data_IF_155251660040
#
_entry.id   IF_155251660040
#
_cell.length_a   1.000
_cell.length_b   1.000
_cell.length_c   1.000
_cell.angle_alpha   90.00
_cell.angle_beta   90.00
_cell.angle_gamma   90.00
#
_symmetry.space_group_name_H-M   'P 1'
#
loop_
_entity.id
_entity.type
_entity.pdbx_description
1 polymer ?
#
# COMPACT_ATOMS: atom_id res chain seq x y z
N UNK A 1 12.98 4.03 -3.67
CA UNK A 1 12.87 5.90 -3.02
C UNK A 1 12.63 6.42 -4.57
N UNK A 2 14.30 6.12 -5.28
CA UNK A 2 14.18 7.14 -6.46
C UNK A 2 13.19 7.30 -7.37
N UNK A 3 12.18 5.83 -7.37
CA UNK A 3 10.85 6.37 -8.58
C UNK A 3 9.85 7.28 -7.66
N UNK A 4 9.71 6.60 -6.79
CA UNK A 4 9.12 7.39 -5.24
C UNK A 4 9.07 9.24 -5.88
N UNK A 5 10.54 9.33 -5.73
CA UNK A 5 10.68 11.06 -5.45
C UNK A 5 10.61 11.49 -6.66
N UNK A 6 10.86 10.53 -8.19
CA UNK A 6 10.51 11.31 -9.43
C UNK A 6 8.81 11.46 -9.67
N UNK A 7 7.83 10.16 -9.10
CA UNK A 7 6.50 10.16 -9.57
C UNK A 7 6.23 11.53 -8.67
N UNK A 8 6.43 12.09 -7.25
CA UNK A 8 6.27 12.68 -6.19
C UNK A 8 6.20 14.60 -7.04
N UNK A 9 7.77 14.15 -7.32
CA UNK A 9 8.51 15.66 -8.00
C UNK A 9 7.26 16.49 -8.88
N UNK A 10 6.41 15.23 -9.55
CA UNK A 10 5.36 15.99 -10.50
C UNK A 10 4.90 17.25 -9.78
N UNK A 11 4.08 16.38 -8.56
CA UNK A 11 3.00 17.14 -7.59
C UNK A 11 3.43 17.93 -6.69
N UNK A 12 4.66 18.30 -6.53
CA UNK A 12 5.01 18.86 -5.04
C UNK A 12 6.46 19.43 -5.33
N UNK A 13 6.59 20.09 -4.78
CA UNK A 13 8.02 20.92 -4.75
C UNK A 13 9.22 19.89 -3.87
N UNK A 14 10.43 20.05 -4.16
CA UNK A 14 11.74 19.31 -4.28
C UNK A 14 12.06 18.74 -2.91
N UNK A 15 11.44 20.08 -2.18
CA UNK A 15 11.57 19.95 -0.29
C UNK A 15 10.78 18.95 -0.10
N UNK A 16 9.08 18.89 -0.14
CA UNK A 16 8.44 18.27 -0.24
C UNK A 16 8.36 16.53 -0.42
N UNK A 17 8.85 16.61 -1.79
CA UNK A 17 9.45 15.10 -2.52
C UNK A 17 10.28 14.32 -1.31
N UNK A 18 11.33 15.05 -1.53
CA UNK A 18 12.49 14.77 -0.41
C UNK A 18 12.03 14.01 0.96
N UNK A 19 11.12 15.14 1.59
CA UNK A 19 10.82 14.91 3.30
C UNK A 19 9.86 13.47 3.01
N UNK A 20 9.22 13.14 1.89
CA UNK A 20 8.16 11.99 1.64
C UNK A 20 9.30 10.65 1.42
N UNK A 21 10.46 10.71 0.76
CA UNK A 21 11.20 9.64 0.52
C UNK A 21 11.51 9.51 1.96
N UNK A 22 11.85 10.21 2.47
CA UNK A 22 12.98 10.22 4.08
C UNK A 22 11.37 9.50 5.01
N UNK A 23 10.40 10.29 4.77
CA UNK A 23 9.61 9.43 5.87
C UNK A 23 9.12 8.12 5.44
N UNK A 24 9.26 7.65 4.20
CA UNK A 24 9.11 6.40 3.44
C UNK A 24 10.03 5.08 3.94
N UNK A 25 11.66 5.82 4.26
CA UNK A 25 12.50 4.88 4.50
C UNK A 25 12.35 4.53 6.07
N UNK A 26 11.88 5.72 6.88
CA UNK A 26 11.26 5.68 8.16
C UNK A 26 10.08 4.99 8.45
N UNK A 27 9.13 4.47 7.91
CA UNK A 27 8.28 3.92 8.28
C UNK A 27 7.92 2.54 9.06
N UNK A 28 7.43 2.26 10.00
CA UNK A 28 7.51 1.21 10.51
C UNK A 28 7.69 0.11 9.67
N UNK A 29 7.50 -0.24 8.78
CA UNK A 29 7.42 -1.18 7.88
C UNK A 29 8.26 -1.61 7.14
N UNK A 30 8.87 0.04 6.37
CA UNK A 30 10.12 -0.05 5.83
C UNK A 30 10.85 -1.50 5.33
N UNK A 31 11.23 -1.72 6.16
CA UNK A 31 12.52 -3.24 6.52
C UNK A 31 11.55 -4.68 5.57
N UNK A 32 10.72 -4.40 5.30
CA UNK A 32 10.05 -5.49 4.61
C UNK A 32 10.24 -5.28 3.04
N UNK A 33 10.49 -3.86 2.99
CA UNK A 33 11.10 -3.58 1.35
C UNK A 33 12.97 -3.92 1.29
N UNK A 34 13.13 -4.23 2.59
CA UNK A 34 14.78 -5.11 1.92
C UNK A 34 14.70 -6.74 2.16
N UNK A 35 13.41 -7.17 2.67
CA UNK A 35 13.71 -8.70 3.01
C UNK A 35 13.65 -9.37 1.65
N UNK A 36 13.48 -10.74 1.61
CA UNK A 36 13.17 -11.35 0.22
C UNK A 36 11.86 -11.40 0.13
N UNK A 37 11.19 -10.29 0.04
CA UNK A 37 9.59 -10.48 -0.14
C UNK A 37 9.25 -10.23 -1.37
N UNK A 38 7.80 -9.71 -2.07
CA UNK A 38 7.04 -9.30 -2.67
C UNK A 38 7.14 -7.81 -3.25
N UNK A 39 7.61 -7.44 -1.72
CA UNK A 39 6.80 -5.82 -1.46
C UNK A 39 7.66 -4.78 -2.46
N UNK A 40 8.93 -5.12 -2.10
CA UNK A 40 9.92 -4.45 -3.04
C UNK A 40 9.63 -4.21 -4.80
N UNK A 41 9.35 -5.07 -5.15
CA UNK A 41 8.61 -5.28 -6.62
C UNK A 41 7.52 -5.10 -7.05
N UNK A 42 6.40 -5.29 -5.96
CA UNK A 42 5.08 -4.34 -5.69
C UNK A 42 5.23 -2.91 -6.21
N UNK A 43 6.23 -2.64 -5.07
CA UNK A 43 6.35 -1.24 -5.12
C UNK A 43 6.44 -0.15 -6.26
N UNK A 44 7.79 -1.20 -6.68
CA UNK A 44 8.82 -0.55 -7.88
C UNK A 44 7.68 -0.48 -9.24
N UNK A 45 6.67 -1.72 -9.08
CA UNK A 45 6.06 -1.88 -10.34
C UNK A 45 4.78 -1.04 -10.16
N UNK A 46 4.63 -0.94 -8.87
CA UNK A 46 3.31 -0.13 -8.91
C UNK A 46 3.66 1.18 -8.93
N UNK A 47 4.86 1.77 -8.72
CA UNK A 47 5.04 3.24 -8.85
C UNK A 47 5.62 3.43 -10.31
N UNK A 48 6.10 2.71 -11.21
CA UNK A 48 6.83 2.82 -12.02
C UNK A 48 5.16 3.00 -13.24
N UNK A 49 4.21 2.24 -12.85
CA UNK A 49 2.91 2.39 -13.79
C UNK A 49 2.44 3.47 -13.58
N UNK A 50 2.00 4.21 -12.27
CA UNK A 50 1.70 5.49 -11.90
C UNK A 50 2.79 6.81 -12.60
N UNK A 51 3.78 6.62 -12.83
CA UNK A 51 5.07 7.59 -13.21
C UNK A 51 4.48 7.42 -14.97
N UNK A 52 4.90 6.68 -15.50
CA UNK A 52 4.59 6.38 -17.09
C UNK A 52 3.50 6.77 -17.18
N UNK A 53 2.22 6.48 -16.65
CA UNK A 53 0.85 6.60 -16.93
C UNK A 53 0.86 8.18 -16.89
N UNK A 54 1.36 9.35 -15.55
CA UNK A 54 1.61 10.54 -16.21
C UNK A 54 2.76 10.99 -16.84
N UNK A 55 3.79 10.53 -17.40
CA UNK A 55 4.32 10.78 -18.79
C UNK A 55 3.53 10.72 -19.54
N UNK A 56 2.29 10.73 -20.05
CA UNK A 56 1.89 9.76 -20.94
C UNK A 56 2.08 8.62 -21.45
N UNK A 57 3.23 7.81 -20.96
CA UNK A 57 3.19 6.52 -21.59
C UNK A 57 3.02 4.94 -21.66
N UNK A 58 1.23 5.30 -21.95
CA UNK A 58 0.42 4.30 -21.58
C UNK A 58 0.69 2.91 -21.61
N UNK A 59 1.17 2.47 -23.28
CA UNK A 59 1.77 0.61 -22.79
C UNK A 59 2.73 0.30 -22.09
N UNK A 60 3.73 0.96 -21.38
CA UNK A 60 4.73 0.60 -20.35
C UNK A 60 3.82 0.74 -19.22
N UNK A 61 2.89 1.72 -18.63
CA UNK A 61 2.74 1.94 -17.59
C UNK A 61 1.31 0.66 -17.33
N UNK A 62 0.63 0.17 -18.14
CA UNK A 62 -0.46 -0.94 -17.93
C UNK A 62 0.18 -1.93 -17.79
N UNK A 63 1.74 -2.42 -18.85
CA UNK A 63 2.47 -3.20 -18.28
C UNK A 63 3.52 -3.59 -17.21
N UNK A 64 3.28 -2.35 -16.44
CA UNK A 64 4.53 -2.53 -15.14
C UNK A 64 2.74 -2.43 -14.22
N UNK A 65 1.83 -2.28 -14.28
CA UNK A 65 0.20 -2.90 -13.78
C UNK A 65 0.07 -4.01 -13.34
N UNK A 66 0.24 -4.63 -14.82
CA UNK A 66 -0.12 -5.87 -14.58
C UNK A 66 1.16 -6.93 -14.18
N UNK A 67 2.71 -6.82 -14.54
CA UNK A 67 3.33 -6.61 -13.14
C UNK A 67 3.25 -6.68 -11.84
N UNK A 68 3.07 -5.83 -11.22
CA UNK A 68 1.88 -5.34 -9.76
C UNK A 68 1.11 -6.57 -9.51
N UNK A 69 0.03 -6.24 -10.31
CA UNK A 69 -0.86 -7.47 -10.21
C UNK A 69 -0.64 -8.58 -10.45
N UNK A 70 0.59 -9.08 -11.16
CA UNK A 70 1.14 -10.60 -10.89
C UNK A 70 2.03 -11.02 -10.01
N UNK A 71 2.55 -9.98 -9.67
CA UNK A 71 3.33 -9.57 -8.06
C UNK A 71 2.67 -10.14 -7.05
N UNK A 72 1.12 -9.22 -6.78
CA UNK A 72 -0.08 -9.05 -5.19
C UNK A 72 -1.34 -8.86 -6.50
N UNK A 73 -2.32 -9.60 -5.74
CA UNK A 73 -3.43 -9.38 -6.41
C UNK A 73 -3.87 -8.45 -6.23
N UNK A 74 -3.58 -7.18 -5.06
CA UNK A 74 -3.60 -5.82 -4.96
C UNK A 74 -3.39 -5.21 -5.69
N UNK A 75 -2.72 -4.95 -6.47
CA UNK A 75 -2.14 -4.61 -8.01
C UNK A 75 -3.24 -4.28 -8.97
N UNK A 76 -4.25 -5.15 -8.70
CA UNK A 76 -5.40 -4.99 -9.39
C UNK A 76 -6.09 -3.54 -9.10
N UNK A 77 -6.13 -2.88 -7.85
CA UNK A 77 -6.20 -1.98 -7.79
C UNK A 77 -5.74 -0.95 -8.62
N UNK A 78 -4.30 -0.78 -8.90
CA UNK A 78 -4.41 0.11 -9.98
C UNK A 78 -4.75 0.34 -11.24
N UNK A 79 -5.50 -0.38 -11.12
CA UNK A 79 -7.06 0.26 -12.41
C UNK A 79 -7.33 1.67 -11.70
N UNK A 80 -7.83 1.41 -10.61
CA UNK A 80 -8.47 2.90 -9.99
C UNK A 80 -7.42 4.38 -10.48
N UNK A 81 -6.32 4.37 -9.79
CA UNK A 81 -5.37 5.52 -10.05
C UNK A 81 -5.20 5.74 -11.19
N UNK A 82 -4.80 4.82 -12.08
CA UNK A 82 -4.59 4.27 -13.77
C UNK A 82 -6.22 5.00 -14.39
N UNK A 83 -7.38 5.03 -14.26
CA UNK A 83 -8.77 5.33 -14.79
C UNK A 83 -8.65 6.88 -14.30
N UNK A 84 -8.52 7.14 -12.81
CA UNK A 84 -8.19 8.86 -12.48
C UNK A 84 -7.21 9.94 -13.50
N UNK A 85 -6.13 9.12 -13.90
CA UNK A 85 -5.32 9.72 -14.66
C UNK A 85 -6.16 9.93 -16.08
N UNK A 86 -6.61 8.94 -16.55
CA UNK A 86 -7.19 9.03 -18.06
C UNK A 86 -8.56 10.23 -18.32
N UNK A 87 -8.89 10.12 -17.00
CA UNK A 87 -10.14 10.97 -16.84
C UNK A 87 -9.43 12.24 -17.18
N UNK A 88 -8.21 12.53 -16.26
CA UNK A 88 -8.10 14.03 -15.76
C UNK A 88 -7.50 14.43 -17.19
N UNK A 89 -7.00 13.65 -17.92
CA UNK A 89 -6.00 13.96 -19.37
C UNK A 89 -7.37 14.07 -20.26
N UNK A 90 -8.35 14.29 -20.51
CA UNK A 90 -9.45 13.53 -21.15
C UNK A 90 -9.19 12.66 -22.22
N UNK A 91 -8.30 11.05 -21.52
CA UNK A 91 -8.03 10.23 -22.74
C UNK A 91 -9.78 9.60 -23.48
N UNK A 92 -8.83 9.56 -24.48
CA UNK A 92 -10.04 8.79 -25.69
C UNK A 92 -9.98 6.80 -24.72
N UNK A 93 -11.66 6.65 -25.31
CA UNK A 93 -12.07 5.35 -25.00
C UNK A 93 -10.95 4.37 -25.28
N UNK A 94 -10.44 4.15 -26.53
CA UNK A 94 -9.78 3.17 -26.40
C UNK A 94 -7.97 2.94 -25.49
N UNK A 95 -7.74 4.23 -25.01
CA UNK A 95 -7.05 4.23 -23.59
C UNK A 95 -7.51 3.74 -22.32
N UNK A 96 -8.56 3.83 -22.92
CA UNK A 96 -9.63 3.00 -20.95
C UNK A 96 -9.40 1.54 -21.19
N UNK A 97 -9.65 0.67 -22.56
CA UNK A 97 -9.37 -0.18 -23.13
C UNK A 97 -8.21 -1.07 -22.49
N UNK A 98 -7.03 -0.20 -23.01
CA UNK A 98 -5.87 -0.88 -22.44
C UNK A 98 -5.69 -1.05 -20.96
N UNK A 99 -6.49 -0.60 -20.37
CA UNK A 99 -6.41 -0.58 -18.32
C UNK A 99 -6.38 -2.19 -18.35
N UNK A 100 -7.08 -2.71 -19.01
CA UNK A 100 -8.03 -4.24 -19.37
C UNK A 100 -6.14 -5.31 -19.35
N UNK A 101 -5.11 -4.78 -19.62
CA UNK A 101 -4.08 -5.41 -19.75
C UNK A 101 -3.52 -5.57 -17.88
N UNK A 102 -4.01 -4.65 -17.03
CA UNK A 102 -3.59 -4.56 -15.61
C UNK A 102 -4.06 -6.11 -15.03
N UNK A 103 -5.38 -6.37 -15.43
CA UNK A 103 -5.87 -7.31 -14.36
C UNK A 103 -5.36 -8.95 -15.24
N UNK A 104 -4.48 -8.64 -16.47
CA UNK A 104 -4.09 -10.08 -16.73
C UNK A 104 -3.05 -10.51 -16.26
N UNK A 105 -2.39 -9.17 -15.38
CA UNK A 105 -0.87 -9.99 -14.80
C UNK A 105 -1.75 -10.99 -13.32
N UNK A 106 -2.98 -10.61 -12.43
CA UNK A 106 -3.18 -11.63 -11.99
C UNK A 106 -3.81 -12.79 -12.48
N UNK A 107 -4.82 -12.64 -13.98
CA UNK A 107 -5.37 -13.71 -14.48
C UNK A 107 -3.77 -14.53 -14.71
N UNK A 108 -3.12 -14.39 -14.99
CA UNK A 108 -1.50 -15.15 -15.41
C UNK A 108 -0.73 -16.09 -14.07
N UNK A 109 -1.12 -14.78 -12.70
CA UNK A 109 -0.77 -15.47 -11.53
C UNK A 109 -1.88 -16.67 -10.91
N UNK A 110 -2.94 -16.65 -11.79
CA UNK A 110 -3.97 -17.72 -11.42
C UNK A 110 -4.08 -18.84 -12.20
N UNK A 111 -3.44 -18.51 -13.52
CA UNK A 111 -3.32 -19.83 -14.39
C UNK A 111 -2.36 -20.56 -13.94
N UNK A 112 -0.79 -19.65 -13.52
CA UNK A 112 0.17 -20.38 -13.13
C UNK A 112 -0.10 -21.65 -11.44
N UNK A 113 -1.35 -21.23 -10.58
CA UNK A 113 -1.58 -21.58 -9.23
C UNK A 113 -2.63 -22.96 -9.99
N UNK A 114 -3.08 -22.52 -11.10
CA UNK A 114 -4.11 -23.75 -12.09
C UNK A 114 -3.20 -25.09 -12.29
N UNK A 115 -2.19 -24.46 -13.27
CA UNK A 115 -1.27 -25.35 -13.77
C UNK A 115 -0.23 -26.03 -12.70
N UNK A 116 -0.13 -25.75 -11.17
CA UNK A 116 0.80 -26.07 -10.17
C UNK A 116 -0.62 -26.84 -9.59
N UNK A 117 -1.66 -26.51 -8.91
CA UNK A 117 -2.37 -27.39 -8.06
C UNK A 117 -3.50 -27.75 -8.61
N UNK A 118 -3.74 -27.45 -9.94
CA UNK A 118 -5.22 -27.89 -10.81
C UNK A 118 -6.68 -26.95 -9.95
N UNK A 119 -6.03 -25.68 -9.44
CA UNK A 119 -6.69 -24.69 -8.52
C UNK A 119 -6.18 -23.25 -9.02
N UNK A 120 -7.20 -22.19 -9.77
CA UNK A 120 -6.91 -21.04 -9.80
C UNK A 120 -6.75 -20.62 -8.34
N UNK A 121 -7.57 -20.67 -7.79
CA UNK A 121 -7.41 -19.94 -6.38
C UNK A 121 -6.92 -20.77 -4.90
N UNK A 122 -6.11 -21.34 -5.20
CA UNK A 122 -5.57 -22.33 -4.53
C UNK A 122 -4.90 -21.28 -3.07
N UNK A 123 -4.39 -20.45 -3.51
CA UNK A 123 -3.58 -19.50 -2.62
C UNK A 123 -4.83 -18.50 -1.39
N UNK A 124 -5.70 -18.50 -2.04
CA UNK A 124 -7.03 -18.15 -0.81
C UNK A 124 -7.15 -19.65 -0.03
N UNK A 125 -7.22 -20.75 0.02
CA UNK A 125 -7.15 -21.96 0.57
C UNK A 125 -5.72 -21.92 1.37
N UNK A 126 -4.85 -21.44 1.01
CA UNK A 126 -4.12 -21.78 1.64
C UNK A 126 -3.80 -20.20 3.18
N UNK A 127 -4.13 -18.90 2.56
CA UNK A 127 -4.73 -18.16 3.05
C UNK A 127 -5.20 -18.21 4.32
N UNK A 128 -6.53 -18.81 3.83
CA UNK A 128 -7.52 -19.19 4.89
C UNK A 128 -6.79 -20.46 6.07
N UNK A 129 -6.55 -21.43 5.34
CA UNK A 129 -6.14 -22.56 5.96
C UNK A 129 -4.72 -21.92 7.32
N UNK A 130 -4.35 -21.57 6.45
CA UNK A 130 -2.22 -20.91 7.62
C UNK A 130 -2.44 -19.72 8.31
N UNK A 131 -3.65 -18.96 7.74
CA UNK A 131 -3.08 -17.15 8.21
C UNK A 131 -4.36 -16.93 8.71
N UNK A 132 -5.69 -17.79 8.50
CA UNK A 132 -7.22 -17.17 8.80
C UNK A 132 -7.67 -16.34 8.32
N UNK A 133 -6.91 -16.30 7.17
CA UNK A 133 -7.44 -14.93 6.17
C UNK A 133 -8.67 -14.93 5.31
N UNK A 134 -9.72 -14.59 5.24
CA UNK A 134 -11.02 -14.72 4.97
C UNK A 134 -11.61 -13.61 4.13
N UNK A 135 -12.05 -13.38 3.03
CA UNK A 135 -12.79 -12.10 2.33
C UNK A 135 -13.65 -11.43 3.30
N UNK A 136 -13.99 -10.45 3.66
CA UNK A 136 -14.90 -10.20 4.56
C UNK A 136 -15.45 -8.80 4.21
N UNK A 137 -16.73 -8.31 5.13
CA UNK A 137 -17.25 -7.00 4.58
C UNK A 137 -16.17 -5.77 5.42
N UNK A 138 -15.95 -4.52 5.26
CA UNK A 138 -14.91 -4.00 5.46
C UNK A 138 -15.26 -3.83 7.06
N UNK A 139 -16.92 -3.18 7.50
CA UNK A 139 -17.30 -3.08 8.79
C UNK A 139 -16.97 -4.55 9.59
N UNK A 140 -17.36 -5.44 9.08
CA UNK A 140 -17.35 -7.11 10.27
C UNK A 140 -15.52 -6.86 10.14
N UNK A 141 -14.91 -6.53 9.12
CA UNK A 141 -13.25 -6.47 9.74
C UNK A 141 -12.53 -5.76 11.15
N UNK A 142 -13.48 -4.49 10.97
CA UNK A 142 -13.10 -3.43 12.03
C UNK A 142 -13.81 -3.62 12.91
N UNK A 143 -14.80 -4.53 12.95
CA UNK A 143 -15.17 -4.53 14.50
C UNK A 143 -15.02 -6.07 15.12
N UNK A 144 -14.55 -6.39 14.52
CA UNK A 144 -13.13 -7.81 14.25
C UNK A 144 -11.91 -7.81 15.51
N UNK A 145 -10.97 -6.32 14.43
CA UNK A 145 -10.19 -5.63 15.06
C UNK A 145 -10.29 -5.61 16.90
N UNK A 146 -11.49 -4.67 16.33
CA UNK A 146 -11.94 -3.92 17.42
C UNK A 146 -11.68 -4.54 18.97
N UNK A 147 -12.97 -5.99 18.49
CA UNK A 147 -13.26 -7.10 19.31
C UNK A 147 -12.38 -7.55 19.70
N UNK A 148 -11.03 -8.05 18.99
CA UNK A 148 -9.43 -8.82 19.65
C UNK A 148 -8.83 -7.65 20.17
N UNK A 149 -8.96 -6.37 19.64
CA UNK A 149 -8.50 -5.48 20.56
C UNK A 149 -8.71 -5.54 22.31
N UNK A 150 -10.04 -5.47 22.41
CA UNK A 150 -10.52 -5.63 24.27
C UNK A 150 -10.28 -7.17 24.26
N UNK A 151 -9.95 -8.13 23.95
CA UNK A 151 -10.80 -9.61 23.99
C UNK A 151 -9.11 -10.77 24.47
N UNK A 152 -8.60 -10.00 23.49
CA UNK A 152 -7.33 -10.80 23.71
C UNK A 152 -6.38 -10.40 24.72
N UNK A 153 -5.07 -11.38 24.87
CA UNK A 153 -4.04 -10.97 26.03
C UNK A 153 -3.63 -9.48 26.10
N UNK A 154 -2.79 -9.44 26.79
CA UNK A 154 -2.25 -8.16 26.79
C UNK A 154 -1.58 -8.26 25.92
N UNK A 155 -0.86 -9.09 25.68
CA UNK A 155 0.78 -9.17 24.30
C UNK A 155 0.11 -9.16 23.10
N UNK A 156 -0.99 -9.70 23.17
CA UNK A 156 -1.39 -9.82 21.93
C UNK A 156 -2.17 -8.47 21.46
N UNK A 157 -2.95 -8.12 22.36
CA UNK A 157 -3.56 -6.46 22.23
C UNK A 157 -2.51 -5.60 22.12
N UNK A 158 -1.64 -5.25 22.67
CA UNK A 158 -0.62 -4.08 22.79
C UNK A 158 0.48 -4.90 21.31
N UNK A 159 0.62 -5.65 21.30
CA UNK A 159 1.69 -6.11 20.46
C UNK A 159 1.68 -6.37 19.14
N UNK A 160 0.24 -6.67 18.85
CA UNK A 160 -0.69 -7.06 17.65
C UNK A 160 -1.49 -6.41 17.23
N UNK A 161 -2.78 -5.94 17.94
CA UNK A 161 -3.93 -5.16 17.45
C UNK A 161 -4.01 -3.71 17.46
N UNK A 162 -3.40 -3.54 18.73
CA UNK A 162 -3.34 -2.10 18.74
C UNK A 162 -2.33 -1.28 17.82
N UNK A 163 -1.07 -1.50 17.77
CA UNK A 163 -0.55 -1.03 16.12
C UNK A 163 -1.17 -0.97 15.17
N UNK A 164 -1.56 -2.58 14.55
CA UNK A 164 -2.40 -2.25 13.25
C UNK A 164 -3.62 -1.59 13.36
N UNK A 165 -4.65 -0.94 14.23
CA UNK A 165 -5.32 -0.08 14.17
C UNK A 165 -4.65 1.35 14.11
N UNK A 166 -3.94 1.47 14.85
CA UNK A 166 -3.43 2.75 14.74
C UNK A 166 -2.63 3.45 13.68
N UNK A 167 -2.07 2.53 13.32
CA UNK A 167 -1.52 2.27 11.44
C UNK A 167 -2.45 2.66 10.82
N UNK A 168 -3.92 2.08 10.67
CA UNK A 168 -4.76 2.29 9.93
C UNK A 168 -5.52 3.59 10.33
N UNK A 169 -5.77 3.97 11.57
CA UNK A 169 -5.98 5.20 11.59
C UNK A 169 -5.15 6.56 11.15
N UNK A 170 -3.85 6.18 11.85
CA UNK A 170 -3.19 7.49 11.38
C UNK A 170 -2.97 7.42 9.79
N UNK A 171 -3.01 6.70 9.05
CA UNK A 171 -2.52 6.41 7.66
C UNK A 171 -4.01 7.35 6.90
N UNK A 172 -5.12 6.74 7.11
CA UNK A 172 -6.51 7.50 7.28
C UNK A 172 -6.39 8.79 7.41
N UNK A 173 -6.38 9.36 8.74
CA UNK A 173 -5.99 11.18 9.05
C UNK A 173 -4.99 11.71 7.98
N UNK A 174 -3.91 11.26 8.34
CA UNK A 174 -2.46 11.84 7.03
C UNK A 174 -3.03 12.05 6.08
N UNK A 175 -3.99 11.46 5.21
CA UNK A 175 -4.48 11.35 3.81
C UNK A 175 -5.57 12.30 3.68
N UNK A 176 -5.96 12.73 4.84
CA UNK A 176 -7.55 13.25 4.99
C UNK A 176 -7.00 14.61 5.11
N UNK A 177 -6.01 14.71 5.84
CA UNK A 177 -6.02 15.94 6.24
C UNK A 177 -4.84 16.67 4.63
N UNK A 178 -4.27 15.51 4.24
CA UNK A 178 -3.75 16.41 2.82
C UNK A 178 -4.25 16.01 1.96
N UNK A 179 -5.72 15.89 1.75
CA UNK A 179 -6.44 15.63 0.57
C UNK A 179 -6.51 16.64 -0.25
N UNK A 180 -6.68 17.74 0.33
CA UNK A 180 -6.85 19.27 -0.96
C UNK A 180 -5.79 19.41 -1.41
N UNK A 181 -4.32 18.87 -0.81
CA UNK A 181 -2.95 18.86 -1.55
C UNK A 181 -2.30 17.88 -2.40
N UNK A 182 -2.92 16.78 -2.14
CA UNK A 182 -2.75 15.30 -2.55
C UNK A 182 -3.62 15.43 -3.83
N UNK A 183 -2.56 14.88 -5.26
CA UNK A 183 -2.89 14.36 -6.18
C UNK A 183 -4.01 13.63 -6.05
N UNK A 184 -5.46 13.49 -6.60
CA UNK A 184 -6.82 13.13 -6.69
C UNK A 184 -6.59 11.58 -6.83
N UNK A 185 -5.38 11.19 -8.07
CA UNK A 185 -5.42 9.84 -8.21
C UNK A 185 -4.65 9.34 -7.02
N UNK A 186 -3.95 9.34 -5.93
CA UNK A 186 -2.96 8.77 -5.04
C UNK A 186 -4.36 8.88 -4.01
N UNK A 187 -5.30 9.96 -3.75
CA UNK A 187 -6.57 9.92 -2.83
C UNK A 187 -7.29 8.68 -3.22
N UNK A 188 -7.61 8.26 -4.36
CA UNK A 188 -8.57 7.51 -4.87
C UNK A 188 -7.78 5.81 -4.89
N UNK A 189 -6.45 6.21 -5.36
CA UNK A 189 -5.68 4.81 -4.87
C UNK A 189 -5.73 4.12 -3.28
N UNK A 190 -5.22 5.26 -2.56
CA UNK A 190 -5.23 5.07 -0.88
C UNK A 190 -6.56 4.14 -0.74
N UNK A 191 -7.63 5.34 -1.07
CA UNK A 191 -8.95 4.49 -1.08
C UNK A 191 -9.59 3.13 -1.14
N UNK A 192 -9.38 3.09 -2.62
CA UNK A 192 -9.89 2.03 -3.12
C UNK A 192 -8.85 0.67 -2.55
N UNK A 193 -7.78 0.74 -2.18
CA UNK A 193 -6.34 -0.06 -1.40
C UNK A 193 -6.75 0.13 -0.19
N UNK A 194 -7.12 0.73 0.92
CA UNK A 194 -7.86 0.57 1.90
C UNK A 194 -8.83 0.07 2.42
N UNK A 195 -9.68 0.43 1.25
CA UNK A 195 -11.05 -0.49 1.69
C UNK A 195 -10.76 -1.79 0.99
N UNK A 196 -10.35 -2.22 0.30
CA UNK A 196 -9.66 -3.63 -0.46
C UNK A 196 -9.11 -4.36 0.59
N UNK A 197 -7.79 -3.79 0.97
CA UNK A 197 -7.06 -4.74 1.35
C UNK A 197 -7.26 -4.57 3.18
N UNK A 198 -7.61 -3.61 3.32
CA UNK A 198 -7.69 -3.53 5.44
C UNK A 198 -9.15 -4.40 5.47
N UNK A 199 -10.42 -3.94 4.45
CA UNK A 199 -11.58 -3.94 4.62
C UNK A 199 -12.07 -5.34 4.57
N UNK A 200 -11.45 -5.69 3.35
CA UNK A 200 -12.08 -7.17 2.07
C UNK A 200 -11.36 -8.51 3.49
N UNK A 201 -10.10 -8.32 3.65
CA UNK A 201 -9.44 -9.27 4.76
C UNK A 201 -9.17 -8.92 6.12
N UNK A 202 -9.02 -10.24 6.91
CA UNK A 202 -8.08 -10.18 8.51
C UNK A 202 -7.11 -9.99 7.98
N UNK A 203 -6.77 -8.79 8.45
CA UNK A 203 -5.54 -8.21 8.44
C UNK A 203 -4.41 -8.06 9.83
N UNK A 204 -3.73 -8.39 9.99
CA UNK A 204 -2.42 -8.81 10.70
C UNK A 204 -1.16 -8.08 10.75
N UNK A 205 -1.24 -7.09 9.37
CA UNK A 205 0.00 -6.21 9.11
C UNK A 205 -0.23 -5.25 8.36
N UNK A 206 -1.94 -4.73 9.08
CA UNK A 206 -1.60 -2.94 8.42
C UNK A 206 -0.47 -2.20 7.71
N UNK A 207 0.15 -2.10 8.88
CA UNK A 207 1.68 -1.12 8.72
C UNK A 207 2.08 -1.55 7.32
N UNK A 208 2.54 -2.77 7.11
CA UNK A 208 3.12 -3.27 5.56
C UNK A 208 2.43 -2.77 4.77
N UNK A 209 0.75 -3.47 4.30
CA UNK A 209 0.24 -2.96 3.44
C UNK A 209 0.00 -1.41 3.41
N UNK A 210 0.06 -0.43 4.19
CA UNK A 210 0.15 0.62 3.61
C UNK A 210 1.23 1.31 3.56
N UNK A 211 2.23 0.74 4.01
CA UNK A 211 3.47 1.39 3.51
C UNK A 211 3.59 1.47 1.96
N UNK A 212 2.70 0.18 1.23
CA UNK A 212 2.86 -0.09 -0.37
C UNK A 212 2.16 1.34 -1.21
N UNK A 213 1.74 1.84 -0.25
CA UNK A 213 0.47 3.06 -0.37
C UNK A 213 1.35 4.15 -1.27
N UNK A 214 1.56 5.00 -2.42
CA UNK A 214 2.81 6.52 -2.25
C UNK A 214 1.75 7.41 -1.69
N UNK A 215 0.24 7.62 -1.25
CA UNK A 215 -0.48 8.50 -0.78
C UNK A 215 0.24 8.84 0.51
N UNK A 216 0.23 7.89 1.47
CA UNK A 216 1.10 8.28 3.01
C UNK A 216 2.12 8.99 3.44
N UNK A 217 3.26 8.41 2.55
CA UNK A 217 4.75 9.38 2.57
C UNK A 217 4.59 11.19 2.22
N UNK A 218 3.57 10.92 0.54
CA UNK A 218 3.10 11.53 -0.11
C UNK A 218 2.39 12.84 1.12
N UNK A 219 1.78 12.27 1.46
CA UNK A 219 0.78 13.24 2.67
C UNK A 219 1.97 13.82 4.23
N UNK A 220 2.77 12.69 4.41
CA UNK A 220 4.00 13.48 5.36
C UNK A 220 4.56 14.54 4.82
N UNK A 221 5.24 14.41 3.69
CA UNK A 221 5.56 15.02 3.15
C UNK A 221 5.22 16.67 2.79
N UNK A 222 4.04 16.29 2.48
CA UNK A 222 3.35 17.98 2.65
C UNK A 222 2.92 18.15 3.72
N UNK A 223 2.40 17.85 5.14
CA UNK A 223 1.93 18.31 5.89
C UNK A 223 3.35 18.41 6.86
N UNK A 224 4.24 18.23 6.64
CA UNK A 224 5.88 18.65 7.68
C UNK A 224 6.49 19.57 7.26
N UNK A 225 6.14 20.67 6.61
CA UNK A 225 6.95 21.96 6.12
C UNK A 225 7.80 22.94 7.11
N UNK A 226 7.24 22.64 8.41
CA UNK A 226 7.87 23.48 9.43
C UNK A 226 9.23 22.52 10.04
N UNK A 227 10.32 22.69 10.74
CA UNK A 227 11.52 22.12 11.05
C UNK A 227 11.57 21.00 12.47
N UNK A 228 10.16 22.03 13.27
CA UNK A 228 9.73 21.38 14.58
C UNK A 228 8.69 20.24 13.88
N UNK A 229 7.71 20.44 12.96
CA UNK A 229 6.68 19.19 12.96
C UNK A 229 7.91 17.91 12.10
N UNK A 230 8.76 18.52 10.86
CA UNK A 230 9.61 17.46 10.55
C UNK A 230 10.70 16.56 11.46
N UNK A 231 11.29 17.26 12.65
CA UNK A 231 11.68 16.52 13.83
C UNK A 231 11.39 15.59 14.58
N UNK A 232 9.57 16.09 14.81
CA UNK A 232 8.90 14.90 15.76
C UNK A 232 8.22 13.76 15.08
N UNK A 233 8.27 14.06 13.97
CA UNK A 233 7.52 13.20 12.64
C UNK A 233 8.74 12.28 12.48
N UNK A 234 9.77 12.55 12.50
CA UNK A 234 10.97 11.70 12.05
C UNK A 234 11.24 10.66 13.23
N UNK A 235 11.22 11.65 14.29
CA UNK A 235 11.43 10.71 15.56
C UNK A 235 10.51 9.48 16.15
N UNK A 236 9.14 9.85 15.89
CA UNK A 236 8.08 8.70 15.61
C UNK A 236 8.49 8.03 14.95
N UNK A 237 8.66 8.18 14.03
CA UNK A 237 8.23 7.10 13.09
C UNK A 237 9.54 6.45 13.05
N UNK A 238 10.65 7.12 13.36
CA UNK A 238 11.79 5.99 13.77
C UNK A 238 11.81 5.58 15.03
N UNK A 239 11.20 5.84 15.58
CA UNK A 239 11.00 5.20 17.03
C UNK A 239 10.13 3.94 16.82
N UNK A 240 9.08 4.17 16.22
CA UNK A 240 8.35 2.99 15.41
C UNK A 240 9.10 2.17 14.81
N UNK A 241 9.80 2.63 14.01
CA UNK A 241 10.15 1.72 12.99
C UNK A 241 11.07 0.72 13.78
N UNK A 242 11.93 1.19 14.69
CA UNK A 242 12.73 0.17 15.76
C UNK A 242 11.61 -0.37 16.42
N UNK A 243 10.48 -0.27 17.02
CA UNK A 243 9.38 -1.14 17.86
C UNK A 243 9.27 -1.68 16.68
N UNK A 244 9.29 -1.93 15.56
CA UNK A 244 8.83 -3.11 14.41
C UNK A 244 10.09 -3.64 14.06
N UNK A 245 11.30 -3.30 14.16
CA UNK A 245 12.48 -3.83 13.22
C UNK A 245 13.16 -4.32 14.39
N UNK A 246 13.50 -4.37 15.62
CA UNK A 246 14.22 -5.04 16.66
C UNK A 246 13.10 -6.34 16.95
N UNK A 247 11.93 -6.25 17.37
CA UNK A 247 11.32 -7.68 17.53
C UNK A 247 11.47 -8.75 16.17
N UNK A 248 11.37 -8.03 15.16
CA UNK A 248 11.63 -8.79 13.93
C UNK A 248 13.04 -9.15 13.63
N UNK A 249 13.45 -8.87 14.09
CA UNK A 249 15.31 -9.27 14.52
C UNK A 249 15.04 -10.48 14.91
N UNK A 250 14.67 -10.24 16.08
CA UNK A 250 14.52 -11.14 17.62
C UNK A 250 13.85 -12.44 17.50
N UNK A 251 12.81 -12.63 15.87
CA UNK A 251 12.13 -13.48 15.46
C UNK A 251 10.44 -13.53 16.62
N UNK A 252 10.82 -12.66 16.66
CA UNK A 252 9.20 -11.79 17.37
C UNK A 252 7.97 -11.80 16.81
N UNK A 253 7.16 -12.32 16.64
CA UNK A 253 5.70 -12.11 15.85
C UNK A 253 5.64 -10.67 15.41
N UNK A 254 5.92 -10.06 13.96
CA UNK A 254 5.62 -9.03 13.69
C UNK A 254 5.05 -8.76 12.47
N UNK A 255 3.53 -8.19 12.71
CA UNK A 255 2.75 -8.43 11.59
C UNK A 255 2.26 -7.11 10.95
#
# INVERSE_FOLDING_TARGET
GCVLYKLLELDMDEGAAKRAVCFFALSPASFFFAAPMSESLFMLCSLLSLYLMRRGRLVPAVLFGAYAAFTRSLGVILLVPLAFELIRRRARVREYIALAVVPLGFAAYCLINYKVSGDAFRFMYYQSTHWGQRLGLFFNTAAYQAENLLSSSADNALGLWLPNILAQLIALALVIAAAKKLRASYTAHFIAYFVVAIGATWLLSAPRYLAAVPAVPAALGLLTDKNESRFVTAALSFAAFLAYFVPFLLRWQVW
#
